data_IF_672662801793
#
_entry.id   IF_672662801793
#
_cell.length_a   1.000
_cell.length_b   1.000
_cell.length_c   1.000
_cell.angle_alpha   90.00
_cell.angle_beta   90.00
_cell.angle_gamma   90.00
#
_symmetry.space_group_name_H-M   'P 1'
#
loop_
_entity.id
_entity.type
_entity.pdbx_description
1 polymer ?
#
# COMPACT_ATOMS: atom_id res chain seq x y z
N UNK A 1 3.62 -8.36 7.42
CA UNK A 1 4.95 -9.06 6.36
C UNK A 1 4.61 -9.90 5.43
N UNK A 2 4.20 -11.33 6.49
CA UNK A 2 4.34 -12.32 5.94
C UNK A 2 2.80 -12.52 4.88
N UNK A 3 2.25 -12.06 4.64
CA UNK A 3 1.27 -12.46 3.83
C UNK A 3 1.59 -11.19 2.44
N UNK A 4 2.61 -10.49 2.45
CA UNK A 4 2.97 -9.61 0.85
C UNK A 4 4.22 -10.64 0.77
N UNK A 5 5.29 -11.53 1.32
CA UNK A 5 6.23 -12.23 1.47
C UNK A 5 5.85 -13.34 0.60
N UNK A 6 5.04 -14.52 1.70
CA UNK A 6 4.74 -15.63 0.73
C UNK A 6 3.98 -15.61 0.01
N UNK A 7 2.87 -14.66 -0.79
CA UNK A 7 1.59 -14.75 -1.68
C UNK A 7 2.72 -14.41 -2.86
N UNK A 8 2.01 -15.59 -3.97
CA UNK A 8 2.04 -15.47 -5.09
C UNK A 8 2.26 -13.83 -6.47
N UNK A 9 0.69 -13.68 -5.85
CA UNK A 9 0.47 -12.67 -6.65
C UNK A 9 1.71 -11.10 -6.26
N UNK A 10 2.19 -11.47 -5.04
CA UNK A 10 3.43 -10.24 -4.45
C UNK A 10 4.79 -10.77 -4.40
N UNK A 11 5.14 -11.77 -4.11
CA UNK A 11 6.50 -11.83 -3.75
C UNK A 11 7.34 -11.94 -5.03
N UNK A 12 7.48 -11.91 -5.94
CA UNK A 12 8.29 -11.39 -7.26
C UNK A 12 8.63 -9.87 -7.12
N UNK A 13 7.16 -8.86 -6.99
CA UNK A 13 7.16 -7.57 -7.11
C UNK A 13 8.20 -7.39 -5.66
N UNK A 14 7.68 -7.88 -4.27
CA UNK A 14 8.77 -7.83 -3.14
C UNK A 14 9.85 -8.10 -3.61
N UNK A 15 10.42 -9.01 -4.04
CA UNK A 15 12.01 -9.33 -4.41
C UNK A 15 12.50 -7.96 -5.21
N UNK A 16 11.89 -7.44 -6.41
CA UNK A 16 12.47 -6.05 -6.92
C UNK A 16 12.51 -5.13 -6.24
N UNK A 17 11.25 -4.74 -5.12
CA UNK A 17 11.29 -3.62 -4.26
C UNK A 17 12.70 -3.46 -3.24
N UNK A 18 12.67 -4.67 -2.98
CA UNK A 18 14.20 -4.95 -1.73
C UNK A 18 14.71 -4.70 -2.42
N UNK A 19 15.54 -5.10 -3.63
CA UNK A 19 17.06 -4.99 -4.75
C UNK A 19 16.87 -3.30 -4.59
N UNK A 20 15.70 -3.07 -5.07
CA UNK A 20 15.96 -1.24 -5.13
C UNK A 20 15.90 -0.48 -4.11
N UNK A 21 15.80 -0.93 -2.90
CA UNK A 21 16.02 -0.44 -1.48
C UNK A 21 17.04 -1.03 -1.24
N UNK A 22 17.99 -1.75 -1.80
CA UNK A 22 19.21 -2.41 -1.40
C UNK A 22 19.11 -3.08 0.38
N UNK A 23 17.73 -4.10 0.67
CA UNK A 23 17.74 -4.65 1.37
C UNK A 23 17.61 -6.08 0.77
N UNK A 24 18.14 -6.57 1.87
CA UNK A 24 18.29 -8.35 1.49
C UNK A 24 16.23 -8.79 1.95
N UNK A 25 16.36 -9.96 0.63
CA UNK A 25 14.90 -10.35 0.69
C UNK A 25 14.67 -11.12 1.28
N UNK A 26 15.14 -10.82 2.93
CA UNK A 26 14.56 -12.04 3.99
C UNK A 26 13.34 -11.48 5.04
N UNK A 27 12.48 -12.15 5.45
CA UNK A 27 11.66 -11.43 6.43
C UNK A 27 12.26 -10.16 7.82
N UNK A 28 13.45 -11.17 8.50
CA UNK A 28 13.85 -10.14 9.39
C UNK A 28 14.49 -8.87 8.91
N UNK A 29 14.99 -8.79 7.55
CA UNK A 29 15.74 -7.65 7.25
C UNK A 29 14.94 -6.86 7.26
N UNK A 30 13.83 -6.99 6.35
CA UNK A 30 12.55 -6.51 5.80
C UNK A 30 12.40 -5.69 6.71
N UNK A 31 11.82 -6.55 7.84
CA UNK A 31 11.08 -5.74 8.99
C UNK A 31 11.88 -4.78 9.88
N UNK A 32 13.05 -5.20 9.72
CA UNK A 32 14.20 -4.10 10.15
C UNK A 32 14.42 -2.97 9.64
N UNK A 33 13.80 -3.34 8.22
CA UNK A 33 14.52 -1.61 7.23
C UNK A 33 13.24 -1.19 7.40
N UNK A 34 11.87 -1.61 7.29
CA UNK A 34 10.66 -0.81 7.52
C UNK A 34 10.31 -0.09 8.13
N UNK A 35 11.44 0.23 9.91
CA UNK A 35 11.13 1.31 10.72
C UNK A 35 12.00 2.49 10.42
N UNK A 36 12.88 2.69 9.08
CA UNK A 36 13.63 3.37 8.94
C UNK A 36 13.62 3.70 7.24
N UNK A 37 13.33 3.09 6.17
CA UNK A 37 13.27 3.23 5.08
C UNK A 37 11.49 3.67 4.75
N UNK A 38 11.03 4.64 4.80
CA UNK A 38 9.24 4.97 4.25
C UNK A 38 9.52 4.40 3.11
N UNK A 39 9.92 4.50 2.00
CA UNK A 39 9.77 3.96 0.73
C UNK A 39 9.13 2.93 0.92
N UNK A 40 10.47 1.77 1.39
CA UNK A 40 10.34 0.30 1.50
C UNK A 40 8.58 -0.08 2.92
N UNK A 41 8.69 0.92 3.45
CA UNK A 41 7.10 0.74 4.06
C UNK A 41 6.07 0.92 3.13
N UNK A 42 6.18 1.79 2.43
CA UNK A 42 5.06 2.67 1.54
C UNK A 42 4.80 1.46 0.55
N UNK A 43 5.92 1.11 0.09
CA UNK A 43 6.20 -0.23 -1.17
C UNK A 43 5.20 -1.71 -0.82
N UNK A 44 5.91 -2.12 0.17
CA UNK A 44 4.74 -2.91 1.22
C UNK A 44 3.48 -2.78 1.57
N UNK A 45 3.63 -1.59 1.82
CA UNK A 45 2.29 -1.60 2.26
C UNK A 45 1.15 -1.75 0.86
N UNK A 46 1.98 -1.29 -0.24
CA UNK A 46 1.24 -1.23 -1.60
C UNK A 46 1.08 -2.27 -1.97
N UNK A 47 1.93 -3.32 -1.99
CA UNK A 47 1.92 -4.66 -2.21
C UNK A 47 0.51 -5.73 -1.47
N UNK A 48 0.06 -5.10 -0.07
CA UNK A 48 -0.94 -6.06 0.32
C UNK A 48 -2.32 -5.66 -1.01
N UNK A 49 -1.64 -4.55 -1.65
CA UNK A 49 -2.94 -4.65 -2.69
C UNK A 49 -3.73 -6.02 -3.36
N UNK A 50 -1.85 -6.42 -4.17
CA UNK A 50 -2.13 -7.46 -4.95
C UNK A 50 -2.50 -9.24 -4.21
N UNK A 51 -1.98 -9.07 -3.13
CA UNK A 51 -2.59 -10.24 -1.79
C UNK A 51 -4.56 -10.28 -2.03
N UNK A 52 -5.05 -9.11 -2.43
CA UNK A 52 -6.82 -8.89 -2.58
C UNK A 52 -7.37 -9.70 -4.17
N UNK A 53 -8.39 -10.66 -4.10
CA UNK A 53 -8.70 -10.93 -5.57
C UNK A 53 -9.02 -10.18 -6.23
N UNK A 54 -9.85 -8.99 -5.40
CA UNK A 54 -10.79 -8.09 -6.00
C UNK A 54 -10.30 -6.68 -6.86
N UNK A 55 -11.01 -6.80 -7.63
CA UNK A 55 -10.81 -5.50 -9.04
C UNK A 55 -10.45 -4.34 -8.01
N UNK A 56 -9.64 -3.08 -8.06
CA UNK A 56 -9.38 -1.77 -7.47
C UNK A 56 -10.91 -1.62 -7.79
N UNK A 57 -11.28 -0.50 -6.60
CA UNK A 57 -11.96 0.71 -6.85
C UNK A 57 -11.41 1.55 -7.91
N UNK A 58 -12.97 2.36 -8.68
CA UNK A 58 -12.54 3.11 -9.71
C UNK A 58 -11.89 4.61 -8.50
N UNK A 59 -10.83 5.31 -9.18
CA UNK A 59 -10.43 7.00 -8.50
C UNK A 59 -11.98 7.50 -8.47
N UNK A 60 -12.09 8.06 -6.87
CA UNK A 60 -12.95 9.20 -6.54
C UNK A 60 -14.32 8.27 -5.69
N UNK A 61 -14.18 6.84 -5.82
CA UNK A 61 -15.31 6.07 -5.48
C UNK A 61 -14.53 5.65 -3.51
N UNK A 62 -15.46 6.57 -2.98
CA UNK A 62 -14.35 6.96 -1.55
C UNK A 62 -14.97 5.41 -0.59
N UNK A 63 -16.21 5.35 -0.63
CA UNK A 63 -16.69 4.34 -0.16
C UNK A 63 -16.38 2.92 -0.55
N UNK A 64 -16.47 2.44 -2.09
CA UNK A 64 -15.41 1.31 -2.70
C UNK A 64 -13.95 1.27 -1.84
N UNK A 65 -13.25 2.57 -2.23
CA UNK A 65 -11.87 2.69 -1.16
C UNK A 65 -11.86 2.23 0.27
N UNK A 66 -12.70 2.43 0.96
CA UNK A 66 -12.52 2.08 2.12
C UNK A 66 -12.74 0.89 2.74
N UNK A 67 -13.40 0.13 1.74
CA UNK A 67 -14.25 -1.37 1.78
C UNK A 67 -12.96 -1.72 1.40
N UNK A 68 -12.18 -1.29 0.68
CA UNK A 68 -10.81 -1.65 0.29
C UNK A 68 -9.92 -1.93 1.56
N UNK A 69 -9.68 -0.92 1.74
CA UNK A 69 -8.73 -0.58 3.34
C UNK A 69 -9.17 -1.83 4.39
N UNK A 70 -10.44 -1.51 4.43
CA UNK A 70 -10.85 -2.55 5.60
C UNK A 70 -10.13 -3.87 5.45
N UNK A 71 -10.75 -4.64 4.31
CA UNK A 71 -10.43 -6.22 4.17
C UNK A 71 -9.25 -6.07 3.86
N UNK A 72 -8.24 -5.29 3.54
CA UNK A 72 -6.92 -5.66 3.38
C UNK A 72 -5.97 -5.22 4.61
N UNK A 73 -6.38 -4.14 5.45
CA UNK A 73 -5.70 -4.06 6.16
C UNK A 73 -6.22 -4.26 7.66
N UNK A 74 -7.55 -4.75 7.30
CA UNK A 74 -8.21 -4.87 8.71
C UNK A 74 -7.89 -4.35 10.08
N UNK A 75 -7.92 -2.97 10.43
CA UNK A 75 -7.30 -2.16 11.56
C UNK A 75 -8.16 -2.30 12.85
N UNK A 76 -7.76 -2.24 13.48
CA UNK A 76 -8.08 -2.88 15.45
C UNK A 76 -9.43 -1.21 15.42
N UNK A 77 -8.77 -0.31 15.10
CA UNK A 77 -9.71 0.71 15.64
C UNK A 77 -10.35 1.69 14.05
N UNK A 78 -10.98 1.26 13.07
CA UNK A 78 -11.13 1.78 11.54
C UNK A 78 -11.91 3.10 12.21
N UNK A 79 -11.19 4.62 11.44
CA UNK A 79 -11.97 5.52 11.86
C UNK A 79 -12.78 6.03 10.31
N UNK A 80 -14.08 5.53 9.84
CA UNK A 80 -14.75 5.65 8.63
C UNK A 80 -15.45 7.09 8.76
N UNK A 81 -15.51 8.14 10.06
CA UNK A 81 -15.85 9.10 9.82
C UNK A 81 -15.06 10.44 8.88
N UNK A 82 -13.57 9.63 9.33
CA UNK A 82 -12.46 10.86 9.14
C UNK A 82 -12.18 10.52 7.48
N UNK A 83 -12.31 8.92 7.18
CA UNK A 83 -12.04 8.76 5.80
C UNK A 83 -12.09 9.60 4.37
N UNK A 84 -13.23 10.12 4.48
CA UNK A 84 -13.91 10.98 3.44
C UNK A 84 -12.73 11.82 2.83
N UNK A 85 -12.82 12.84 4.00
CA UNK A 85 -11.62 14.12 3.62
C UNK A 85 -10.28 13.62 3.48
N UNK A 86 -9.78 12.43 4.13
CA UNK A 86 -8.39 11.92 4.12
C UNK A 86 -7.79 11.24 2.76
N UNK A 87 -9.35 10.84 2.24
CA UNK A 87 -9.55 10.32 1.29
C UNK A 87 -9.63 11.68 0.04
N UNK A 88 -9.83 12.62 0.43
CA UNK A 88 -9.92 13.74 -0.88
C UNK A 88 -8.66 14.17 -0.76
N UNK A 89 -7.63 14.71 0.22
CA UNK A 89 -6.70 14.87 0.49
C UNK A 89 -5.82 14.43 -0.46
N UNK A 90 -5.57 12.76 0.08
CA UNK A 90 -4.79 11.76 -0.94
C UNK A 90 -4.94 12.17 -2.43
N UNK A 91 -6.38 12.43 -2.94
CA UNK A 91 -6.39 12.21 -4.45
C UNK A 91 -5.81 13.95 -4.58
N UNK A 92 -5.84 15.01 -4.05
CA UNK A 92 -5.68 16.28 -4.71
C UNK A 92 -3.61 16.24 -4.23
N UNK A 93 -3.28 15.06 -3.38
CA UNK A 93 -1.56 15.24 -3.53
C UNK A 93 -1.68 14.24 -4.98
N UNK A 94 -1.99 13.01 -5.51
CA UNK A 94 -1.93 12.50 -6.82
C UNK A 94 -2.39 13.12 -7.89
N UNK A 95 -3.52 14.21 -7.56
CA UNK A 95 -3.77 15.13 -8.88
C UNK A 95 -2.98 15.70 -9.21
N UNK A 96 -2.41 16.62 -8.55
CA UNK A 96 -0.98 17.87 -8.00
C UNK A 96 -0.13 17.85 -8.66
N UNK A 97 0.59 16.50 -8.35
CA UNK A 97 1.83 16.35 -9.15
C UNK A 97 1.83 15.22 -10.41
N UNK A 98 0.89 14.95 -11.20
CA UNK A 98 0.69 14.41 -12.23
C UNK A 98 -0.30 15.68 -13.28
N UNK A 99 -0.09 16.83 -12.55
CA UNK A 99 -0.92 17.73 -13.92
C UNK A 99 0.29 18.68 -14.46
N UNK A 100 1.74 18.38 -14.21
CA UNK A 100 2.50 18.57 -14.56
C UNK A 100 3.72 17.64 -15.10
N UNK A 101 3.05 16.97 -15.68
CA UNK A 101 3.60 15.46 -17.02
C UNK A 101 2.72 15.50 -17.74
N UNK A 102 2.34 17.25 -18.19
CA UNK A 102 1.60 16.18 -19.86
C UNK A 102 2.30 17.43 -20.77
#
# INVERSE_FOLDING_TARGET
MWGVFLHAASKDQLTVLCKARSVACDPDAIYAALEYDDVLAAGVARLLLWTDPKALPAVGDVDAALALYLRTWRPGKPHPQTWPDLYRQALAAVGGEHANVA
#
